data_IF_462906109375
#
_entry.id   IF_462906109375
#
_cell.length_a   1.000
_cell.length_b   1.000
_cell.length_c   1.000
_cell.angle_alpha   90.00
_cell.angle_beta   90.00
_cell.angle_gamma   90.00
#
_symmetry.space_group_name_H-M   'P 1'
#
loop_
_entity.id
_entity.type
_entity.pdbx_description
1 polymer ?
#
# COMPACT_ATOMS: atom_id res chain seq x y z
N UNK A 1 60.05 13.88 46.92
CA UNK A 1 60.59 12.78 45.93
C UNK A 1 59.72 11.44 46.10
N UNK A 2 59.65 10.98 44.58
CA UNK A 2 58.98 9.54 44.75
C UNK A 2 57.55 9.68 45.31
N UNK A 3 56.29 9.35 44.30
CA UNK A 3 56.10 8.26 43.45
C UNK A 3 55.49 6.97 43.52
N UNK A 4 53.94 7.49 43.95
CA UNK A 4 53.33 6.18 44.09
C UNK A 4 52.62 5.63 42.89
N UNK A 5 52.90 4.06 42.60
CA UNK A 5 52.82 2.89 41.49
C UNK A 5 51.30 2.86 41.40
N UNK A 6 50.71 2.98 40.98
CA UNK A 6 49.38 3.03 40.14
C UNK A 6 49.31 1.81 39.23
N UNK A 7 49.49 0.22 39.60
CA UNK A 7 48.82 -0.87 38.67
C UNK A 7 48.04 -0.42 37.43
N UNK A 8 48.31 -0.43 36.16
CA UNK A 8 47.11 -0.63 35.47
C UNK A 8 46.57 -1.61 34.90
N UNK A 9 45.14 -1.72 34.75
CA UNK A 9 44.87 -3.56 34.66
C UNK A 9 44.08 -3.39 33.10
N UNK A 10 45.30 -3.47 32.28
CA UNK A 10 44.23 -3.47 30.40
C UNK A 10 43.26 -4.29 30.57
N UNK A 11 41.89 -4.15 30.29
CA UNK A 11 40.58 -4.36 29.95
C UNK A 11 41.04 -4.84 28.35
N UNK A 12 40.99 -5.76 28.01
CA UNK A 12 40.89 -6.81 27.04
C UNK A 12 39.59 -6.50 26.00
N UNK A 13 39.17 -5.71 25.41
CA UNK A 13 37.89 -5.61 24.45
C UNK A 13 37.83 -6.61 23.45
N UNK A 14 36.88 -7.73 23.81
CA UNK A 14 36.80 -8.50 22.51
C UNK A 14 35.95 -8.14 21.00
N UNK A 15 36.42 -7.45 20.06
CA UNK A 15 35.63 -6.93 19.51
C UNK A 15 34.66 -8.40 18.77
N UNK A 16 33.06 -8.21 18.88
CA UNK A 16 32.14 -9.36 18.67
C UNK A 16 32.41 -9.27 16.80
N UNK A 17 33.09 -9.78 16.06
CA UNK A 17 32.68 -10.11 14.68
C UNK A 17 31.30 -10.85 14.16
N UNK A 18 30.21 -10.26 14.45
CA UNK A 18 29.19 -10.75 13.99
C UNK A 18 28.85 -10.17 12.77
N UNK A 19 28.93 -10.53 11.75
CA UNK A 19 28.31 -10.32 10.45
C UNK A 19 27.25 -11.01 10.00
N UNK A 20 25.90 -10.80 10.50
CA UNK A 20 25.15 -11.22 10.04
C UNK A 20 24.62 -11.11 8.59
N UNK A 21 24.80 -11.64 7.95
CA UNK A 21 24.94 -11.83 6.31
C UNK A 21 23.13 -11.48 6.14
N UNK A 22 23.05 -10.31 5.31
CA UNK A 22 21.42 -9.93 5.30
C UNK A 22 21.42 -10.76 4.05
N UNK A 23 20.22 -11.78 4.51
CA UNK A 23 19.35 -12.74 3.51
C UNK A 23 18.74 -11.44 2.51
N UNK A 24 19.21 -11.59 1.23
CA UNK A 24 18.25 -10.98 0.59
C UNK A 24 16.88 -11.57 -0.15
N UNK A 25 15.91 -11.10 0.80
CA UNK A 25 14.66 -11.93 0.15
C UNK A 25 14.52 -11.73 -1.35
N UNK A 26 14.09 -12.78 -2.40
CA UNK A 26 13.87 -12.79 -3.62
C UNK A 26 12.82 -12.15 -3.67
N UNK A 27 12.94 -11.21 -4.62
CA UNK A 27 12.00 -10.27 -5.39
C UNK A 27 11.04 -11.31 -5.81
N UNK A 28 9.30 -11.23 -5.51
CA UNK A 28 9.19 -11.84 -6.82
C UNK A 28 8.70 -11.43 -7.84
N UNK A 29 8.57 -10.09 -8.78
CA UNK A 29 8.66 -9.32 -9.76
C UNK A 29 9.82 -8.73 -10.16
N UNK A 30 10.54 -8.97 -11.11
CA UNK A 30 12.05 -8.76 -11.42
C UNK A 30 11.59 -7.30 -12.21
N UNK A 31 10.66 -6.83 -12.75
CA UNK A 31 10.00 -5.71 -13.73
C UNK A 31 8.64 -5.13 -13.32
N UNK A 32 8.27 -3.79 -13.81
CA UNK A 32 6.97 -3.74 -13.64
C UNK A 32 6.18 -4.45 -14.28
N UNK A 33 6.28 -4.84 -15.56
CA UNK A 33 5.37 -5.24 -16.43
C UNK A 33 4.97 -6.65 -15.94
N UNK A 34 5.83 -7.53 -15.40
CA UNK A 34 5.76 -8.74 -14.79
C UNK A 34 4.63 -8.62 -13.49
N UNK A 35 4.39 -7.71 -12.99
CA UNK A 35 3.46 -7.40 -11.78
C UNK A 35 2.66 -7.12 -12.23
N UNK A 36 2.64 -5.95 -12.81
CA UNK A 36 0.83 -5.99 -13.49
C UNK A 36 0.51 -6.26 -14.02
N UNK A 37 1.08 -7.62 -14.84
CA UNK A 37 0.26 -8.41 -15.95
C UNK A 37 -0.04 -9.72 -14.48
N UNK A 38 0.63 -9.94 -13.78
CA UNK A 38 0.22 -10.69 -12.20
C UNK A 38 -1.28 -9.98 -11.50
N UNK A 39 -1.16 -8.75 -11.56
CA UNK A 39 -2.31 -8.05 -11.06
C UNK A 39 -3.52 -7.90 -11.85
N UNK A 40 -3.39 -8.12 -13.03
CA UNK A 40 -4.42 -7.77 -13.95
C UNK A 40 -5.17 -9.12 -14.17
N UNK A 41 -4.37 -10.00 -14.04
CA UNK A 41 -4.85 -11.83 -14.00
C UNK A 41 -5.88 -11.84 -13.07
N UNK A 42 -6.42 -10.88 -11.68
CA UNK A 42 -7.30 -11.47 -10.79
C UNK A 42 -8.62 -11.01 -11.07
N UNK A 43 -9.64 -11.59 -10.68
CA UNK A 43 -10.49 -11.08 -11.02
C UNK A 43 -11.27 -10.09 -10.69
N UNK A 44 -11.70 -9.33 -11.30
CA UNK A 44 -12.02 -7.77 -11.53
C UNK A 44 -13.36 -7.30 -11.90
N UNK A 45 -14.13 -7.36 -11.30
CA UNK A 45 -15.65 -7.04 -11.21
C UNK A 45 -15.54 -5.88 -11.84
N UNK A 46 -15.01 -4.78 -11.56
CA UNK A 46 -14.84 -3.66 -12.92
C UNK A 46 -15.14 -3.68 -14.09
N UNK A 47 -14.99 -4.88 -14.73
CA UNK A 47 -14.99 -5.84 -15.66
C UNK A 47 -16.01 -6.15 -16.36
N UNK A 48 -16.36 -7.01 -15.41
CA UNK A 48 -17.47 -8.26 -15.15
C UNK A 48 -19.04 -7.73 -15.48
N UNK A 49 -19.05 -7.47 -16.85
CA UNK A 49 -20.77 -7.19 -17.64
C UNK A 49 -22.28 -7.59 -16.43
N UNK A 50 -21.87 -8.85 -15.70
CA UNK A 50 -23.32 -9.15 -15.00
C UNK A 50 -22.27 -9.90 -13.70
N UNK A 51 -22.53 -8.95 -12.53
CA UNK A 51 -22.32 -9.23 -11.10
C UNK A 51 -23.92 -9.61 -10.69
N UNK A 52 -23.82 -11.18 -10.17
CA UNK A 52 -25.06 -11.43 -9.46
C UNK A 52 -24.47 -10.79 -8.22
N UNK A 53 -25.68 -9.40 -7.85
CA UNK A 53 -25.60 -8.89 -6.67
C UNK A 53 -26.12 -10.04 -5.26
N UNK A 54 -25.11 -10.52 -4.53
CA UNK A 54 -25.01 -11.69 -3.65
C UNK A 54 -23.99 -11.54 -2.62
N UNK A 55 -24.34 -11.58 -1.39
CA UNK A 55 -23.68 -11.10 -0.38
C UNK A 55 -22.49 -11.55 0.33
N UNK A 56 -22.41 -13.17 -0.64
CA UNK A 56 -21.12 -13.13 -0.47
C UNK A 56 -19.84 -12.54 -1.30
N UNK A 57 -20.10 -11.58 -2.49
CA UNK A 57 -19.07 -10.50 -3.03
C UNK A 57 -19.08 -9.42 -2.10
N UNK A 58 -19.79 -9.02 -1.52
CA UNK A 58 -19.61 -8.13 -0.43
C UNK A 58 -19.35 -8.18 0.89
N UNK A 59 -18.67 -9.02 1.03
CA UNK A 59 -17.78 -8.94 2.38
C UNK A 59 -16.74 -8.59 2.40
N UNK A 60 -15.94 -7.83 3.53
CA UNK A 60 -14.68 -7.03 3.84
C UNK A 60 -13.80 -8.35 4.33
N UNK A 61 -14.26 -9.40 4.50
CA UNK A 61 -13.22 -10.11 5.38
C UNK A 61 -11.82 -10.56 4.61
N UNK A 62 -11.85 -10.70 3.32
CA UNK A 62 -10.93 -10.74 2.74
C UNK A 62 -9.90 -9.73 2.41
N UNK A 63 -10.44 -8.23 2.41
CA UNK A 63 -10.06 -6.73 2.73
C UNK A 63 -9.27 -7.31 4.08
N UNK A 64 -9.64 -7.35 5.05
CA UNK A 64 -9.46 -6.92 6.74
C UNK A 64 -8.16 -7.83 6.78
N UNK A 65 -8.21 -8.96 6.31
CA UNK A 65 -7.18 -10.15 6.31
C UNK A 65 -5.87 -9.49 5.59
N UNK A 66 -6.28 -9.29 4.35
CA UNK A 66 -5.05 -8.53 3.60
C UNK A 66 -4.14 -7.67 4.49
N UNK A 67 -5.04 -6.68 4.99
CA UNK A 67 -4.53 -5.18 5.03
C UNK A 67 -3.72 -5.91 6.57
N UNK A 68 -4.59 -6.68 7.65
CA UNK A 68 -3.96 -7.84 8.62
C UNK A 68 -2.35 -7.91 7.93
N UNK A 69 -2.32 -8.89 6.87
CA UNK A 69 -1.00 -9.20 6.85
C UNK A 69 -0.02 -7.96 6.34
N UNK A 70 -0.54 -7.13 5.76
CA UNK A 70 0.15 -6.21 5.67
C UNK A 70 0.91 -5.18 6.32
N UNK A 71 -0.08 -5.22 7.47
CA UNK A 71 0.49 -4.63 8.88
C UNK A 71 -0.32 -3.27 9.12
N UNK A 72 -1.25 -3.50 8.71
CA UNK A 72 -2.57 -2.36 8.91
C UNK A 72 -1.99 -0.72 8.04
N UNK A 73 -2.11 -0.52 6.93
CA UNK A 73 -1.55 0.36 6.58
C UNK A 73 -2.36 1.61 6.75
N UNK A 74 -3.52 1.36 6.70
CA UNK A 74 -4.92 2.12 6.62
C UNK A 74 -5.25 2.95 8.11
N UNK A 75 -4.48 2.05 8.73
CA UNK A 75 -4.40 2.70 10.36
C UNK A 75 -3.77 3.84 10.90
N UNK A 76 -3.23 4.21 10.13
CA UNK A 76 -1.43 4.77 9.94
C UNK A 76 -1.62 6.22 9.46
N UNK A 77 -3.11 6.41 8.39
CA UNK A 77 -3.48 7.70 7.86
C UNK A 77 -4.66 8.18 8.06
N UNK A 78 -4.85 9.60 8.45
CA UNK A 78 -6.22 10.42 8.19
C UNK A 78 -7.02 10.09 7.30
N UNK A 79 -8.27 9.93 7.07
CA UNK A 79 -8.94 9.72 5.97
C UNK A 79 -10.00 10.39 5.97
N UNK A 80 -10.59 10.73 4.55
CA UNK A 80 -11.45 10.98 3.79
C UNK A 80 -12.11 9.91 3.11
N UNK A 81 -13.58 9.81 3.38
CA UNK A 81 -14.12 8.82 2.18
C UNK A 81 -15.09 9.15 1.70
N UNK A 82 -15.14 9.15 0.35
CA UNK A 82 -16.37 9.55 -0.50
C UNK A 82 -17.42 7.92 -1.05
N UNK A 83 -18.64 8.52 -0.97
CA UNK A 83 -19.43 7.66 -1.22
C UNK A 83 -20.35 8.09 -1.71
N UNK A 84 -21.06 7.66 -2.64
CA UNK A 84 -21.89 8.05 -3.41
C UNK A 84 -22.34 7.15 -4.56
N UNK A 85 -23.56 7.48 -5.19
CA UNK A 85 -23.90 7.11 -6.95
C UNK A 85 -23.02 7.65 -7.59
N UNK A 86 -23.22 9.10 -7.89
CA UNK A 86 -22.48 10.05 -8.56
C UNK A 86 -21.52 10.75 -7.96
N UNK A 87 -20.63 11.47 -8.90
CA UNK A 87 -20.00 12.75 -8.58
C UNK A 87 -18.86 12.36 -7.54
N UNK A 88 -18.80 11.21 -7.14
CA UNK A 88 -17.24 10.65 -6.44
C UNK A 88 -16.02 10.86 -6.47
N UNK A 89 -15.49 10.41 -7.66
CA UNK A 89 -14.36 10.93 -8.25
C UNK A 89 -14.12 12.25 -8.28
N UNK A 90 -15.04 13.12 -9.10
CA UNK A 90 -15.20 14.60 -8.78
C UNK A 90 -14.91 15.13 -7.86
N UNK A 91 -15.73 15.02 -6.83
CA UNK A 91 -15.73 15.64 -5.07
C UNK A 91 -14.53 14.84 -4.63
N UNK A 92 -14.02 13.82 -4.78
CA UNK A 92 -12.64 12.97 -4.14
C UNK A 92 -11.48 14.03 -4.67
N UNK A 93 -12.13 14.12 -6.46
CA UNK A 93 -10.26 15.27 -6.64
C UNK A 93 -10.37 16.73 -5.87
N UNK A 94 -11.52 17.31 -6.24
CA UNK A 94 -12.21 18.85 -5.45
C UNK A 94 -11.55 18.69 -4.63
N UNK A 95 -11.90 17.55 -3.80
CA UNK A 95 -11.43 17.55 -2.67
C UNK A 95 -10.10 17.84 -1.87
N UNK A 96 -9.20 16.97 -2.83
CA UNK A 96 -7.76 16.69 -2.71
C UNK A 96 -7.18 17.92 -2.91
N UNK A 97 -7.56 18.78 -4.01
CA UNK A 97 -6.80 20.07 -4.71
C UNK A 97 -7.08 20.96 -3.35
N UNK A 98 -8.11 21.00 -2.71
CA UNK A 98 -8.42 22.48 -1.92
C UNK A 98 -7.21 21.82 -0.54
N UNK A 99 -7.44 20.70 -0.60
CA UNK A 99 -6.46 20.43 0.60
C UNK A 99 -4.94 20.16 0.31
N UNK A 100 -4.67 20.18 -0.68
CA UNK A 100 -3.19 20.27 -1.34
C UNK A 100 -3.03 22.04 -1.66
N UNK A 101 -3.96 22.70 -1.92
CA UNK A 101 -4.20 24.53 -1.84
C UNK A 101 -3.39 25.23 -0.38
N UNK A 102 -4.36 23.72 0.90
CA UNK A 102 -3.64 24.49 1.93
C UNK A 102 -2.38 24.20 2.45
N UNK A 103 -1.77 23.74 1.67
CA UNK A 103 0.06 22.95 2.14
C UNK A 103 -0.54 21.27 3.07
N UNK A 104 -1.27 20.94 2.25
CA UNK A 104 -0.98 19.59 3.19
C UNK A 104 -0.78 18.44 1.87
N UNK A 105 0.24 17.40 2.56
CA UNK A 105 0.35 16.19 1.30
C UNK A 105 -0.87 15.10 1.76
N UNK A 106 -1.29 15.24 0.36
CA UNK A 106 -2.41 14.72 0.26
C UNK A 106 -2.49 13.24 -0.41
N UNK A 107 -3.35 12.02 -0.23
CA UNK A 107 -3.43 10.99 -1.06
C UNK A 107 -4.21 11.00 -1.68
N UNK A 108 -4.82 11.14 -2.89
CA UNK A 108 -6.12 10.94 -3.19
C UNK A 108 -5.54 9.37 -4.51
N UNK A 109 -7.30 8.42 -3.84
CA UNK A 109 -7.48 7.14 -4.44
C UNK A 109 -8.57 7.53 -5.10
N UNK A 110 -8.85 6.43 -6.25
CA UNK A 110 -9.81 7.30 -7.39
C UNK A 110 -10.18 5.76 -8.39
N UNK A 111 -10.85 5.52 -8.92
CA UNK A 111 -11.84 4.55 -9.28
C UNK A 111 -12.96 4.70 -10.26
N UNK A 112 -13.36 4.12 -11.66
CA UNK A 112 -11.95 3.09 -12.04
C UNK A 112 -10.99 4.48 -12.81
N UNK A 113 -9.89 3.43 -13.43
CA UNK A 113 -9.06 4.60 -14.01
C UNK A 113 -9.44 5.07 -15.79
N UNK A 114 -9.37 6.14 -16.34
CA UNK A 114 -9.59 6.03 -17.85
C UNK A 114 -8.78 5.84 -18.68
N UNK A 115 -7.46 6.42 -18.69
CA UNK A 115 -5.89 6.31 -19.33
C UNK A 115 -5.46 5.24 -18.68
N UNK A 116 -4.79 5.18 -17.33
CA UNK A 116 -3.66 4.79 -17.25
C UNK A 116 -4.11 4.22 -15.59
N UNK A 117 -3.54 3.16 -15.13
CA UNK A 117 -3.59 2.78 -13.97
C UNK A 117 -3.21 3.53 -12.77
N UNK A 118 -2.09 4.01 -12.66
CA UNK A 118 -1.36 5.45 -12.06
C UNK A 118 -2.20 6.16 -11.46
N UNK A 119 -3.44 6.52 -12.58
CA UNK A 119 -4.38 7.53 -12.05
C UNK A 119 -5.02 7.20 -11.06
N UNK A 120 -4.90 6.24 -10.44
CA UNK A 120 -5.45 6.20 -9.15
C UNK A 120 -5.23 5.76 -7.91
N UNK A 121 -4.15 6.04 -8.11
CA UNK A 121 -3.28 6.32 -7.00
C UNK A 121 -2.41 7.84 -7.11
N UNK A 122 -2.90 8.80 -6.59
CA UNK A 122 -2.08 10.23 -6.55
C UNK A 122 -1.57 10.50 -5.07
N UNK A 123 -0.26 11.04 -5.44
CA UNK A 123 0.46 11.92 -3.87
C UNK A 123 0.65 13.50 -4.24
N UNK A 124 -0.14 14.60 -4.21
CA UNK A 124 -0.24 15.42 -4.00
C UNK A 124 -0.82 16.29 -5.81
N UNK A 125 -1.01 15.46 -6.59
CA UNK A 125 -1.68 15.32 -8.14
C UNK A 125 -0.51 14.51 -8.92
N UNK A 126 0.23 13.72 -8.43
CA UNK A 126 1.76 13.00 -8.90
C UNK A 126 1.38 11.51 -8.79
N UNK A 127 0.63 10.85 -10.02
CA UNK A 127 0.32 9.45 -10.03
C UNK A 127 1.63 8.80 -9.41
N UNK A 128 1.30 7.83 -8.97
CA UNK A 128 2.44 6.91 -8.27
C UNK A 128 3.18 6.59 -9.73
N UNK A 129 4.77 6.24 -9.09
CA UNK A 129 5.41 5.73 -10.20
C UNK A 129 5.76 4.30 -10.36
N UNK A 130 5.85 4.08 -11.76
CA UNK A 130 6.07 2.23 -12.17
C UNK A 130 7.49 2.02 -10.98
N UNK A 131 8.28 2.20 -10.41
CA UNK A 131 8.99 1.40 -9.57
C UNK A 131 8.55 1.65 -7.88
N UNK A 132 7.79 2.63 -7.98
CA UNK A 132 6.98 2.72 -6.48
C UNK A 132 5.80 1.44 -6.99
N UNK A 133 5.47 1.07 -7.87
CA UNK A 133 4.18 0.28 -8.20
C UNK A 133 4.75 -1.06 -7.69
N UNK A 134 6.17 -1.29 -8.63
CA UNK A 134 6.81 -2.41 -8.70
C UNK A 134 7.09 -2.82 -7.04
N UNK A 135 7.41 -1.99 -6.21
CA UNK A 135 7.68 -1.99 -5.07
C UNK A 135 6.71 -2.67 -4.21
N UNK A 136 5.93 -1.79 -3.90
CA UNK A 136 4.60 -2.22 -3.05
C UNK A 136 4.29 -3.59 -3.90
N UNK A 137 3.75 -3.76 -4.97
CA UNK A 137 3.27 -5.44 -5.42
C UNK A 137 4.69 -6.23 -4.93
N UNK A 138 5.99 -5.94 -5.05
CA UNK A 138 6.56 -7.23 -4.89
C UNK A 138 6.38 -7.42 -2.84
N UNK A 139 5.86 -6.06 -2.03
CA UNK A 139 5.69 -6.61 -0.92
C UNK A 139 4.57 -7.40 -0.17
N UNK A 140 3.42 -7.08 -1.15
CA UNK A 140 1.94 -7.55 -1.25
C UNK A 140 1.98 -9.04 -1.54
N UNK A 141 3.27 -9.57 -2.83
CA UNK A 141 2.80 -10.66 -3.32
C UNK A 141 2.89 -11.87 -2.08
N UNK A 142 3.67 -11.78 -1.34
CA UNK A 142 3.58 -12.56 0.16
C UNK A 142 2.09 -12.79 0.77
N UNK A 143 1.68 -11.97 1.12
CA UNK A 143 0.09 -11.48 1.93
C UNK A 143 -0.94 -12.28 0.70
N UNK A 144 -1.12 -11.88 -0.35
CA UNK A 144 -1.80 -12.17 -1.52
C UNK A 144 -1.74 -13.78 -1.91
N UNK A 145 -0.32 -14.07 -2.48
CA UNK A 145 -0.67 -15.53 -2.66
C UNK A 145 -1.10 -16.43 -1.47
N UNK A 146 -0.95 -15.77 -0.30
CA UNK A 146 -1.33 -16.28 1.16
C UNK A 146 -2.75 -17.17 1.18
N UNK A 147 -3.66 -15.61 0.91
CA UNK A 147 -5.20 -15.09 0.51
C UNK A 147 -5.31 -16.35 -0.36
N UNK A 148 -4.55 -16.64 -1.24
CA UNK A 148 -5.27 -17.03 -2.61
C UNK A 148 -5.75 -18.62 -2.56
N UNK A 149 -4.92 -19.41 -1.70
CA UNK A 149 -5.37 -20.45 -0.92
C UNK A 149 -6.65 -20.87 -0.70
N UNK A 150 -7.43 -19.74 0.07
CA UNK A 150 -8.27 -20.35 0.36
C UNK A 150 -9.92 -18.83 0.13
N UNK A 151 -9.20 -17.42 -0.02
CA UNK A 151 -10.57 -16.82 -0.36
C UNK A 151 -9.26 -15.64 -0.99
N UNK A 152 -8.68 -15.90 -2.51
CA UNK A 152 -8.47 -14.97 -3.12
C UNK A 152 -8.61 -13.05 -2.86
N UNK A 153 -7.81 -12.14 -2.95
CA UNK A 153 -7.90 -10.91 -2.90
C UNK A 153 -8.48 -10.28 -4.66
N UNK A 154 -9.16 -9.65 -4.52
CA UNK A 154 -10.07 -8.73 -6.39
C UNK A 154 -8.90 -8.46 -6.47
N UNK A 155 -9.25 -7.82 -7.91
CA UNK A 155 -7.65 -7.12 -8.56
C UNK A 155 -8.48 -5.49 -7.35
N UNK A 156 -9.66 -4.86 -6.99
CA UNK A 156 -9.95 -3.81 -6.90
C UNK A 156 -9.88 -3.66 -4.78
N UNK A 157 -9.27 -4.95 -4.14
CA UNK A 157 -8.69 -5.08 -2.90
C UNK A 157 -7.40 -5.03 -3.21
N UNK A 158 -6.17 -5.72 -3.97
CA UNK A 158 -5.12 -5.10 -4.00
C UNK A 158 -4.79 -3.87 -4.34
N UNK A 159 -5.49 -3.18 -5.20
CA UNK A 159 -5.16 -2.07 -5.82
C UNK A 159 -5.39 -1.01 -4.54
N UNK A 160 -6.70 -1.18 -3.71
CA UNK A 160 -6.74 -0.77 -2.31
C UNK A 160 -5.85 -0.60 -1.21
N UNK A 161 -5.54 -1.92 -1.19
CA UNK A 161 -4.38 -1.75 -0.19
C UNK A 161 -2.70 -1.41 -0.45
N UNK A 162 -2.80 -1.50 -1.85
CA UNK A 162 -1.46 -1.00 -2.57
C UNK A 162 -1.28 0.37 -2.22
N UNK A 163 -2.62 1.41 -2.58
CA UNK A 163 -3.08 2.69 -2.13
C UNK A 163 -2.83 2.85 -1.03
N UNK A 164 -3.44 2.13 0.10
CA UNK A 164 -2.50 2.85 1.93
C UNK A 164 -1.49 2.20 2.01
N UNK A 165 -0.89 1.35 1.61
CA UNK A 165 1.07 1.15 1.78
C UNK A 165 1.53 2.34 1.04
N UNK A 166 1.00 2.72 0.01
CA UNK A 166 1.78 3.86 -0.66
C UNK A 166 1.50 5.24 0.27
N UNK A 167 0.31 6.09 0.85
CA UNK A 167 0.05 6.59 1.16
C UNK A 167 0.66 6.55 2.87
N UNK A 168 0.89 5.40 3.59
CA UNK A 168 1.57 5.36 4.69
C UNK A 168 2.77 5.05 4.39
N UNK A 169 3.62 4.34 3.01
CA UNK A 169 5.31 4.95 2.46
C UNK A 169 5.44 6.75 2.47
N UNK A 170 5.02 7.31 2.22
CA UNK A 170 4.93 8.75 1.56
C UNK A 170 4.42 9.74 2.99
N UNK A 171 3.75 9.15 3.98
CA UNK A 171 3.93 9.72 5.24
C UNK A 171 2.63 11.24 4.56
N UNK A 172 1.44 10.87 4.06
CA UNK A 172 0.48 11.69 3.61
C UNK A 172 -0.20 11.80 5.06
N UNK A 173 -0.39 13.68 4.93
CA UNK A 173 -0.89 13.53 6.29
C UNK A 173 -2.72 13.59 6.35
N UNK A 174 -3.57 13.75 5.00
CA UNK A 174 -4.55 12.85 4.55
C UNK A 174 -5.02 12.18 3.37
N UNK A 175 -5.85 11.34 3.41
CA UNK A 175 -6.18 10.25 2.06
C UNK A 175 -7.23 10.81 1.90
N UNK A 176 -7.46 11.09 0.69
CA UNK A 176 -8.99 11.11 0.54
C UNK A 176 -9.31 9.90 -0.59
N UNK A 177 -10.35 9.03 -0.05
CA UNK A 177 -10.97 7.74 -0.89
C UNK A 177 -11.99 7.18 -1.26
N UNK A 178 -11.94 7.36 -2.55
CA UNK A 178 -13.26 6.99 -3.27
C UNK A 178 -13.40 5.65 -3.45
N UNK A 179 -14.86 5.01 -2.92
CA UNK A 179 -15.35 4.16 -2.87
C UNK A 179 -15.40 3.39 -4.32
N UNK A 180 -15.33 2.14 -4.46
CA UNK A 180 -15.77 1.87 -5.84
C UNK A 180 -16.96 1.84 -5.83
N UNK A 181 -17.28 0.44 -5.50
CA UNK A 181 -19.17 0.19 -5.59
C UNK A 181 -19.93 0.56 -4.04
N UNK A 182 -20.75 1.10 -3.57
CA UNK A 182 -21.38 1.14 -2.18
C UNK A 182 -20.85 1.79 -1.05
N UNK A 183 -20.43 1.49 -0.13
CA UNK A 183 -19.87 2.12 0.85
C UNK A 183 -20.21 1.30 2.41
N UNK A 184 -20.62 0.26 2.66
CA UNK A 184 -21.40 -0.33 3.88
C UNK A 184 -20.37 -1.17 4.19
#
# INVERSE_FOLDING_TARGET
>A
MAKSVKTTRKKRTKKSTSRVATVKSKKAFRNYKEAIKYLFEKTDYEKETSLRYNITTFSLDRMEKLLSLLGHPHKKIHTAHIAGTKGKGSTATMLAKMLEANNYTVGLYTSPHVINLHERIMVNSQMISEPAMLGLLNRAYRPIERLAKTNPPTFFEIMTALAFMHFADTKVDIAVIETGLGGR
#
